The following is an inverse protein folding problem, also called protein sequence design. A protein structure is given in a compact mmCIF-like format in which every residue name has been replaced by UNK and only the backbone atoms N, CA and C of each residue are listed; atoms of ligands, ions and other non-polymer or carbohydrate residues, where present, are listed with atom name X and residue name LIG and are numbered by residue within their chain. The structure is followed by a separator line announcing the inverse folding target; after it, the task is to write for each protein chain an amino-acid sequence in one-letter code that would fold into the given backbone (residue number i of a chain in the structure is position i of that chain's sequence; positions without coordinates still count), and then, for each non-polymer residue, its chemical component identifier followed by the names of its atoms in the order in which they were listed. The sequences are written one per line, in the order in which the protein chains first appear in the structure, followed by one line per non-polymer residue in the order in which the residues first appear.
data_IF_923244779886
#
_entry.id   IF_923244779886
#
_cell.length_a   1.000
_cell.length_b   1.000
_cell.length_c   1.000
_cell.angle_alpha   90.00
_cell.angle_beta   90.00
_cell.angle_gamma   90.00
#
_symmetry.space_group_name_H-M   'P 1'
#
loop_
_entity.id
_entity.type
_entity.pdbx_description
1 polymer ?
#
# COMPACT_ATOMS: atom_id res chain seq x y z
N UNK A 1 -73.21 16.91 20.36
CA UNK A 1 -71.94 16.81 20.32
C UNK A 1 -71.40 15.63 19.13
N UNK A 2 -70.69 16.48 18.34
CA UNK A 2 -69.93 15.48 17.34
C UNK A 2 -68.73 15.42 17.32
N UNK A 3 -67.91 14.33 17.49
CA UNK A 3 -66.60 13.95 17.30
C UNK A 3 -66.10 14.36 15.95
N UNK A 4 -64.84 14.87 15.94
CA UNK A 4 -64.33 14.86 14.78
C UNK A 4 -63.44 13.39 14.71
N UNK A 5 -63.26 13.31 13.15
CA UNK A 5 -62.20 12.19 13.30
C UNK A 5 -60.76 12.96 13.83
N UNK A 6 -59.81 11.98 14.28
CA UNK A 6 -58.52 12.21 13.88
C UNK A 6 -57.88 11.70 12.71
N UNK A 7 -57.18 12.20 12.07
CA UNK A 7 -56.30 12.19 11.32
C UNK A 7 -55.21 11.01 11.07
N UNK A 8 -54.85 9.74 10.58
CA UNK A 8 -54.40 8.94 9.93
C UNK A 8 -52.73 9.06 10.08
N UNK A 9 -51.67 9.28 11.19
CA UNK A 9 -50.78 9.20 10.39
C UNK A 9 -50.26 8.79 9.20
N UNK A 10 -49.84 9.94 8.35
CA UNK A 10 -48.71 8.91 7.37
C UNK A 10 -47.15 8.41 7.62
N UNK A 11 -47.16 6.96 7.74
CA UNK A 11 -46.27 6.73 7.84
C UNK A 11 -45.39 6.58 7.18
N UNK A 12 -44.35 7.35 7.00
CA UNK A 12 -42.90 7.88 6.26
C UNK A 12 -42.20 6.54 6.24
N UNK A 13 -42.79 6.35 4.46
CA UNK A 13 -42.05 4.79 4.09
C UNK A 13 -40.55 4.80 4.36
N UNK A 14 -39.62 4.02 5.69
CA UNK A 14 -38.60 3.96 5.42
C UNK A 14 -37.94 3.22 4.09
N UNK A 15 -38.08 3.43 2.44
CA UNK A 15 -37.44 2.70 1.74
C UNK A 15 -35.95 3.29 1.74
N UNK A 16 -34.99 2.98 2.68
CA UNK A 16 -33.99 2.99 2.74
C UNK A 16 -33.04 1.85 2.39
N UNK A 17 -32.55 0.98 1.45
CA UNK A 17 -31.67 0.03 1.70
C UNK A 17 -30.87 0.46 2.91
N UNK A 18 -30.80 -0.55 3.83
CA UNK A 18 -30.38 -0.59 5.08
C UNK A 18 -28.65 -1.49 4.71
N UNK A 19 -28.00 -1.75 3.39
CA UNK A 19 -26.89 -2.04 2.74
C UNK A 19 -26.05 -0.93 2.64
N UNK A 20 -25.13 -0.63 3.32
CA UNK A 20 -24.34 0.76 2.97
C UNK A 20 -23.28 0.75 1.56
N UNK A 21 -23.39 -0.31 1.33
CA UNK A 21 -22.82 -0.44 -0.41
C UNK A 21 -24.22 -0.30 -1.39
N UNK A 22 -25.10 0.20 -0.94
CA UNK A 22 -26.32 0.99 -1.65
C UNK A 22 -26.46 2.24 -2.01
N UNK A 23 -26.73 2.54 -3.01
CA UNK A 23 -27.40 4.49 -3.08
C UNK A 23 -28.67 4.47 -2.49
N UNK A 24 -29.12 5.82 -2.20
CA UNK A 24 -30.36 6.21 -2.19
C UNK A 24 -31.54 5.16 -2.56
N UNK A 25 -31.70 5.00 -3.93
CA UNK A 25 -32.24 4.33 -4.61
C UNK A 25 -32.48 2.71 -4.36
N UNK A 26 -31.16 1.92 -3.77
CA UNK A 26 -31.04 0.68 -3.46
C UNK A 26 -29.78 -0.11 -4.49
N UNK A 27 -29.49 0.72 -5.06
CA UNK A 27 -28.85 0.21 -6.29
C UNK A 27 -27.67 0.04 -5.87
N UNK A 28 -26.63 -0.96 -6.10
CA UNK A 28 -25.30 -1.28 -5.83
C UNK A 28 -24.48 -0.31 -5.93
N UNK A 29 -23.74 0.12 -5.33
CA UNK A 29 -22.55 1.18 -5.84
C UNK A 29 -21.52 0.12 -6.22
N UNK A 30 -20.78 0.70 -7.67
CA UNK A 30 -19.73 0.40 -7.89
C UNK A 30 -18.55 1.08 -7.65
N UNK A 31 -17.43 0.36 -7.56
CA UNK A 31 -16.58 0.82 -6.94
C UNK A 31 -15.64 2.32 -8.06
N UNK A 32 -16.12 2.58 -8.85
CA UNK A 32 -15.75 4.15 -9.39
C UNK A 32 -16.61 5.18 -8.31
N UNK A 33 -18.05 4.57 -8.18
CA UNK A 33 -18.86 5.49 -7.73
C UNK A 33 -18.25 5.66 -6.05
N UNK A 34 -17.72 4.78 -5.65
CA UNK A 34 -16.93 4.68 -3.92
C UNK A 34 -15.94 5.47 -4.07
N UNK A 35 -15.20 5.34 -5.20
CA UNK A 35 -13.77 6.62 -4.76
C UNK A 35 -14.43 8.23 -5.21
N UNK A 36 -15.42 7.92 -6.12
CA UNK A 36 -15.84 9.51 -6.33
C UNK A 36 -16.33 9.38 -4.40
N UNK A 37 -17.47 9.38 -3.97
CA UNK A 37 -17.65 9.70 -2.81
C UNK A 37 -16.77 9.94 -1.97
N UNK A 38 -15.30 9.17 -2.14
CA UNK A 38 -14.50 8.99 -0.63
C UNK A 38 -14.00 10.10 -0.82
N UNK A 39 -13.30 10.16 -2.41
CA UNK A 39 -12.22 11.43 -2.65
C UNK A 39 -13.45 12.98 -2.30
N UNK A 40 -14.36 13.21 -3.17
CA UNK A 40 -15.23 14.61 -2.49
C UNK A 40 -15.36 14.80 -0.74
N UNK A 41 -15.90 13.50 -0.14
CA UNK A 41 -16.55 13.49 1.17
C UNK A 41 -15.76 12.56 2.08
N UNK A 42 -15.14 11.58 1.80
CA UNK A 42 -14.67 10.86 2.71
C UNK A 42 -16.04 9.75 2.84
N UNK A 43 -15.32 8.14 3.19
CA UNK A 43 -16.40 7.13 2.97
C UNK A 43 -17.11 7.11 4.95
N UNK A 44 -18.29 6.85 5.21
CA UNK A 44 -18.36 6.43 6.86
C UNK A 44 -17.98 5.39 7.35
N UNK A 45 -17.98 5.23 8.46
CA UNK A 45 -17.26 4.37 8.76
C UNK A 45 -17.71 2.57 8.67
N UNK A 46 -19.50 2.80 8.68
CA UNK A 46 -20.20 1.52 8.08
C UNK A 46 -19.87 1.39 6.41
N UNK A 47 -19.38 2.06 5.81
CA UNK A 47 -19.01 2.11 4.41
C UNK A 47 -17.74 1.05 4.15
N UNK A 48 -16.46 1.91 5.28
CA UNK A 48 -15.32 1.31 5.15
C UNK A 48 -15.04 -0.40 5.55
N UNK A 49 -16.26 -0.31 6.39
CA UNK A 49 -16.71 -1.42 7.28
C UNK A 49 -17.17 -2.64 6.23
N UNK A 50 -18.61 -2.06 5.48
CA UNK A 50 -18.68 -2.61 4.20
C UNK A 50 -17.83 -3.36 3.41
N UNK A 51 -16.89 -2.26 2.95
CA UNK A 51 -15.72 -2.88 1.92
C UNK A 51 -14.68 -3.43 2.25
N UNK A 52 -14.08 -3.27 3.63
CA UNK A 52 -13.54 -4.51 4.30
C UNK A 52 -14.15 -5.74 4.16
N UNK A 53 -15.24 -6.11 4.87
CA UNK A 53 -15.85 -7.48 4.90
C UNK A 53 -16.08 -7.62 3.58
N UNK A 54 -16.25 -7.76 2.73
CA UNK A 54 -16.28 -7.52 1.47
C UNK A 54 -15.20 -8.08 0.65
N UNK A 55 -14.13 -7.55 0.62
CA UNK A 55 -12.85 -7.76 0.35
C UNK A 55 -12.30 -8.57 0.98
N UNK A 56 -12.68 -9.37 2.74
CA UNK A 56 -12.26 -10.38 2.89
C UNK A 56 -12.90 -11.95 2.81
N UNK A 57 -14.00 -11.16 2.32
CA UNK A 57 -15.03 -12.44 2.07
C UNK A 57 -14.50 -13.41 0.74
N UNK A 58 -13.67 -12.89 0.01
CA UNK A 58 -13.44 -13.75 -1.34
C UNK A 58 -12.09 -13.92 -1.11
N UNK A 59 -11.60 -14.61 0.56
CA UNK A 59 -10.33 -14.92 0.57
C UNK A 59 -10.76 -16.68 0.47
N UNK A 60 -9.46 -16.97 -0.40
CA UNK A 60 -9.22 -19.16 -0.68
C UNK A 60 -9.61 -19.17 0.20
N UNK A 61 -9.97 -20.35 0.31
CA UNK A 61 -9.94 -21.12 1.73
C UNK A 61 -8.42 -21.88 2.49
N UNK A 62 -7.64 -21.89 1.08
CA UNK A 62 -6.29 -21.62 2.02
C UNK A 62 -5.48 -20.36 2.27
N UNK A 63 -6.13 -19.72 2.44
CA UNK A 63 -4.75 -18.64 2.61
C UNK A 63 -4.93 -18.23 3.88
N UNK A 64 -3.83 -17.54 4.39
CA UNK A 64 -3.43 -18.27 5.89
C UNK A 64 -2.62 -16.20 5.81
N UNK A 65 -2.78 -15.59 6.54
CA UNK A 65 -2.10 -14.37 7.10
C UNK A 65 -0.34 -14.24 7.05
N UNK A 66 -0.24 -15.50 7.98
CA UNK A 66 1.57 -15.35 8.51
C UNK A 66 1.88 -16.08 7.39
N UNK A 67 1.13 -17.07 6.53
CA UNK A 67 1.65 -17.33 5.15
C UNK A 67 2.11 -16.65 4.30
N UNK A 68 1.01 -15.74 3.92
CA UNK A 68 1.54 -14.36 3.18
C UNK A 68 2.40 -13.59 3.31
N UNK A 69 2.92 -13.23 4.75
CA UNK A 69 3.60 -12.14 5.26
C UNK A 69 5.16 -13.52 5.14
N UNK A 70 5.27 -14.02 5.27
CA UNK A 70 6.20 -15.26 5.47
C UNK A 70 6.88 -15.79 3.74
N UNK A 71 6.45 -15.80 2.61
CA UNK A 71 6.36 -15.96 1.56
C UNK A 71 6.74 -14.39 0.90
N UNK A 72 5.65 -13.38 0.99
CA UNK A 72 6.49 -11.65 0.71
C UNK A 72 7.61 -11.44 0.86
N UNK A 73 7.72 -11.59 1.96
CA UNK A 73 9.23 -11.21 2.56
C UNK A 73 10.48 -12.10 2.36
N UNK A 74 9.69 -13.55 2.43
CA UNK A 74 11.13 -14.90 2.47
C UNK A 74 11.51 -14.70 1.01
N UNK A 75 10.73 -14.31 0.28
CA UNK A 75 11.55 -14.22 -1.42
C UNK A 75 12.42 -13.00 -1.43
N UNK A 76 12.06 -12.29 -0.84
CA UNK A 76 13.15 -10.70 -0.75
C UNK A 76 14.51 -11.36 0.09
N UNK A 77 13.69 -12.01 1.08
CA UNK A 77 15.15 -12.46 1.97
C UNK A 77 16.09 -13.49 1.51
N UNK A 78 15.26 -14.50 0.90
CA UNK A 78 15.71 -15.46 -0.04
C UNK A 78 16.88 -14.53 -0.77
N UNK A 79 16.74 -13.73 -2.29
CA UNK A 79 17.12 -13.14 -2.86
C UNK A 79 18.30 -12.51 -2.03
N UNK A 80 18.15 -11.84 -1.28
CA UNK A 80 19.23 -11.30 -0.36
C UNK A 80 20.77 -12.41 0.25
N UNK A 81 20.05 -13.18 0.52
CA UNK A 81 20.86 -13.94 1.01
C UNK A 81 21.91 -14.95 0.03
N UNK A 82 21.05 -15.12 -1.43
CA UNK A 82 21.65 -15.50 -2.43
C UNK A 82 22.46 -14.50 -2.94
N UNK A 83 22.29 -13.27 -2.90
CA UNK A 83 23.21 -12.39 -3.11
C UNK A 83 24.32 -12.48 -2.46
N UNK A 84 24.58 -12.47 -0.80
CA UNK A 84 25.49 -12.56 -0.17
C UNK A 84 26.40 -13.80 -0.68
N UNK A 85 25.44 -14.58 -0.75
CA UNK A 85 26.32 -16.04 -0.83
C UNK A 85 27.07 -15.77 -2.35
N UNK A 86 25.93 -15.18 -3.79
CA UNK A 86 27.07 -14.84 -4.89
C UNK A 86 28.15 -14.32 -4.38
N UNK A 87 28.56 -13.17 -3.93
CA UNK A 87 29.75 -12.24 -3.76
C UNK A 87 30.65 -13.16 -3.19
N UNK A 88 30.40 -14.38 -1.93
CA UNK A 88 31.27 -14.41 -1.81
C UNK A 88 32.18 -15.80 -2.17
N UNK A 89 31.76 -16.18 -3.23
CA UNK A 89 32.10 -17.23 -4.50
C UNK A 89 32.71 -16.64 -5.66
N UNK A 90 32.25 -15.45 -5.58
CA UNK A 90 33.64 -14.40 -6.54
C UNK A 90 35.11 -14.46 -6.67
N UNK A 91 36.20 -14.46 -7.53
CA UNK A 91 37.40 -14.72 -7.44
C UNK A 91 37.93 -13.39 -6.81
N UNK A 92 37.45 -12.47 -7.45
CA UNK A 92 37.83 -10.74 -7.51
C UNK A 92 37.19 -10.30 -6.08
N UNK A 93 38.08 -9.73 -5.17
CA UNK A 93 37.85 -8.88 -3.92
C UNK A 93 36.77 -7.83 -4.95
N UNK A 94 35.48 -7.11 -3.59
CA UNK A 94 34.85 -5.80 -3.81
C UNK A 94 35.70 -4.96 -4.22
N UNK A 95 35.62 -4.55 -5.20
CA UNK A 95 36.15 -2.89 -5.20
C UNK A 95 35.35 -1.95 -4.75
N UNK A 96 36.20 -0.72 -4.43
CA UNK A 96 35.23 0.35 -3.65
C UNK A 96 34.40 1.19 -5.03
N UNK A 97 34.70 1.17 -5.56
CA UNK A 97 33.71 1.26 -7.19
C UNK A 97 32.35 0.37 -7.30
N UNK A 98 32.17 -0.56 -7.13
CA UNK A 98 30.88 -1.42 -7.11
C UNK A 98 30.32 -0.86 -5.68
N UNK A 99 30.79 -0.74 -4.73
CA UNK A 99 29.99 0.42 -3.79
C UNK A 99 28.40 1.44 -4.06
N UNK A 100 29.20 2.09 -4.66
CA UNK A 100 28.39 3.22 -5.76
C UNK A 100 26.72 2.71 -5.96
N UNK A 101 26.80 1.22 -6.48
CA UNK A 101 26.12 0.16 -6.79
C UNK A 101 24.73 0.88 -5.55
N UNK A 102 25.10 0.23 -4.82
CA UNK A 102 24.12 0.56 -3.46
C UNK A 102 23.74 1.75 -2.92
N UNK A 103 24.23 3.32 -2.92
CA UNK A 103 23.27 4.38 -3.35
C UNK A 103 22.59 4.71 -4.56
N UNK A 104 23.22 4.76 -5.44
CA UNK A 104 22.31 4.72 -6.69
C UNK A 104 21.42 3.90 -7.18
N UNK A 105 21.46 2.50 -6.32
CA UNK A 105 19.76 1.49 -6.38
C UNK A 105 19.13 2.23 -5.34
N UNK A 106 19.62 2.52 -4.24
CA UNK A 106 18.72 3.01 -3.33
C UNK A 106 17.32 4.14 -3.74
N UNK A 107 18.43 5.43 -4.07
CA UNK A 107 17.72 6.56 -4.88
C UNK A 107 17.18 5.94 -6.33
N UNK A 108 17.48 5.27 -7.31
CA UNK A 108 16.58 4.39 -8.11
C UNK A 108 15.07 4.21 -7.65
N UNK A 109 15.60 3.01 -6.52
CA UNK A 109 14.41 2.27 -5.95
C UNK A 109 13.34 3.24 -5.25
N UNK A 110 13.57 4.39 -4.47
CA UNK A 110 13.15 5.54 -3.50
C UNK A 110 12.52 6.08 -4.87
N UNK A 111 12.76 6.78 -5.86
CA UNK A 111 12.23 7.19 -7.30
C UNK A 111 11.21 6.45 -7.62
N UNK A 112 11.34 5.17 -8.31
CA UNK A 112 10.67 4.12 -8.44
C UNK A 112 9.57 3.65 -7.33
N UNK A 113 9.66 3.42 -6.40
CA UNK A 113 8.51 3.82 -5.56
C UNK A 113 7.57 4.62 -5.48
N UNK A 114 8.17 6.04 -5.65
CA UNK A 114 7.40 7.44 -6.12
C UNK A 114 6.59 7.75 -6.98
N UNK A 115 6.98 6.92 -8.25
CA UNK A 115 7.00 7.15 -9.87
C UNK A 115 5.70 5.98 -9.88
N UNK A 116 5.87 4.85 -9.02
CA UNK A 116 4.74 3.75 -9.55
C UNK A 116 3.39 3.88 -8.44
N UNK A 117 3.75 4.33 -7.29
CA UNK A 117 3.08 4.87 -6.76
C UNK A 117 1.84 5.64 -7.13
N UNK A 118 2.51 6.83 -7.29
CA UNK A 118 1.32 8.16 -7.90
C UNK A 118 1.03 7.79 -9.53
N UNK A 119 1.60 7.21 -10.15
CA UNK A 119 0.92 6.98 -11.59
C UNK A 119 0.16 5.96 -12.15
N UNK A 120 0.27 4.69 -11.34
CA UNK A 120 0.18 3.32 -11.31
C UNK A 120 -0.79 2.73 -10.22
N UNK A 121 -0.35 2.74 -8.91
CA UNK A 121 -1.88 2.76 -7.89
C UNK A 121 -2.34 3.22 -7.64
N UNK A 122 -2.70 4.85 -8.03
CA UNK A 122 -3.46 5.46 -7.86
C UNK A 122 -4.24 6.28 -9.09
N UNK A 123 -3.65 5.67 -10.30
CA UNK A 123 -4.41 5.72 -11.78
C UNK A 123 -4.80 4.81 -12.81
N UNK A 124 -5.61 4.33 -12.34
CA UNK A 124 -6.25 2.80 -13.53
C UNK A 124 -5.63 3.08 -14.79
N UNK A 125 -5.02 2.10 -15.32
CA UNK A 125 -4.39 2.42 -16.64
C UNK A 125 -3.85 0.69 -16.56
N UNK A 126 -4.07 0.46 -17.95
CA UNK A 126 -3.69 -0.68 -19.35
C UNK A 126 -2.29 -0.79 -18.68
N UNK A 127 -1.58 -1.89 -18.24
CA UNK A 127 -1.71 -2.95 -18.34
C UNK A 127 -1.70 -3.88 -16.62
N UNK A 128 -1.94 -2.50 -15.76
CA UNK A 128 -1.82 -2.67 -14.50
C UNK A 128 -2.90 -1.88 -13.75
N UNK A 129 -4.11 -2.15 -14.45
CA UNK A 129 -5.39 -2.06 -13.45
C UNK A 129 -5.49 -2.96 -12.46
N UNK A 130 -4.93 -3.87 -12.23
CA UNK A 130 -5.22 -5.08 -10.84
C UNK A 130 -4.23 -3.88 -9.50
N UNK A 131 -3.21 -3.15 -9.71
CA UNK A 131 -2.58 -2.56 -9.04
C UNK A 131 -3.09 -1.60 -8.58
N UNK A 132 -3.97 -1.02 -9.30
CA UNK A 132 -5.11 0.01 -8.89
C UNK A 132 -6.09 -0.54 -8.01
N UNK A 133 -6.80 -1.29 -8.88
CA UNK A 133 -7.63 -2.12 -7.69
C UNK A 133 -8.00 -2.41 -6.76
N UNK A 134 -5.73 -2.82 -6.60
CA UNK A 134 -5.69 -3.49 -4.89
C UNK A 134 -5.78 -2.33 -4.14
N UNK A 135 -4.90 -1.44 -4.40
CA UNK A 135 -4.33 -0.21 -3.84
C UNK A 135 -4.97 0.69 -3.55
N UNK A 136 -5.72 1.23 -4.87
CA UNK A 136 -6.17 2.36 -4.25
C UNK A 136 -8.37 2.18 -4.26
N UNK A 137 -8.93 1.24 -4.65
CA UNK A 137 -10.04 1.00 -4.96
C UNK A 137 -10.16 -0.35 -3.75
N UNK A 138 -9.33 -0.48 -3.17
CA UNK A 138 -9.32 -1.54 -1.87
C UNK A 138 -8.87 -1.04 -0.46
N UNK A 139 -7.34 -0.91 -0.69
CA UNK A 139 -6.89 -0.34 0.55
C UNK A 139 -6.97 0.76 0.80
N UNK A 140 -7.38 1.77 0.33
CA UNK A 140 -7.39 3.33 0.74
C UNK A 140 -8.68 3.54 0.81
N UNK A 141 -9.72 2.53 0.33
CA UNK A 141 -11.32 2.34 1.12
C UNK A 141 -11.23 1.70 2.29
N UNK A 142 -10.77 1.01 2.34
CA UNK A 142 -10.51 0.41 3.76
C UNK A 142 -9.78 1.19 5.28
N UNK A 143 -8.89 1.76 4.65
CA UNK A 143 -7.75 2.27 5.69
C UNK A 143 -7.86 4.34 5.28
N UNK A 144 -8.26 5.21 6.08
CA UNK A 144 -8.21 6.23 5.91
C UNK A 144 -7.56 7.05 7.06
N UNK A 145 -6.91 8.60 6.95
CA UNK A 145 -5.89 8.96 7.76
C UNK A 145 -6.25 8.69 9.51
N UNK A 146 -7.48 8.94 9.60
CA UNK A 146 -8.27 8.59 11.00
C UNK A 146 -8.18 7.56 11.54
N UNK A 147 -8.13 6.36 10.55
CA UNK A 147 -8.34 4.70 10.99
C UNK A 147 -7.10 4.12 9.84
N UNK A 148 -6.42 3.89 10.47
CA UNK A 148 -5.05 3.27 9.91
C UNK A 148 -5.02 2.47 10.16
N UNK A 149 -4.78 1.77 11.68
CA UNK A 149 -5.06 0.42 12.10
C UNK A 149 -6.02 -0.62 11.55
N UNK A 150 -4.96 -1.94 11.42
CA UNK A 150 -5.10 -3.18 11.39
C UNK A 150 -6.25 -3.71 12.54
N UNK A 151 -7.52 -4.13 11.89
CA UNK A 151 -8.09 -4.97 13.31
C UNK A 151 -8.08 -6.28 13.12
N UNK A 152 -7.41 -7.01 12.19
CA UNK A 152 -7.35 -8.67 12.62
C UNK A 152 -5.75 -8.45 11.34
N UNK A 153 -5.70 -10.18 11.39
CA UNK A 153 -4.82 -9.91 11.02
C UNK A 153 -4.78 -10.56 9.38
N UNK A 154 -6.13 -11.01 9.09
CA UNK A 154 -6.47 -11.35 8.25
C UNK A 154 -6.00 -10.07 7.15
N UNK A 155 -6.00 -9.04 7.57
CA UNK A 155 -6.50 -7.83 6.64
C UNK A 155 -4.81 -7.71 6.33
N UNK A 156 -3.97 -8.67 6.35
CA UNK A 156 -2.09 -8.32 5.78
C UNK A 156 -2.20 -8.39 4.55
N UNK A 157 -3.70 -8.93 3.91
CA UNK A 157 -4.12 -8.97 2.42
C UNK A 157 -4.03 -8.03 1.51
N UNK A 158 -4.80 -7.11 2.78
CA UNK A 158 -5.08 -5.25 2.21
C UNK A 158 -3.58 -4.71 2.43
N UNK A 159 -3.20 -5.08 2.58
CA UNK A 159 -1.56 -3.99 2.98
C UNK A 159 -0.68 -4.93 2.20
N UNK A 160 -0.08 -5.90 2.30
CA UNK A 160 1.01 -6.28 1.88
C UNK A 160 0.71 -7.33 0.38
N UNK A 161 1.88 -6.83 -0.44
CA UNK A 161 1.86 -7.33 -2.25
C UNK A 161 2.19 -8.44 -1.63
N UNK A 162 1.13 -9.35 -3.20
CA UNK A 162 0.82 -10.45 -2.97
C UNK A 162 2.40 -11.21 -3.65
N UNK A 163 2.57 -12.66 -3.12
CA UNK A 163 3.71 -13.27 -3.10
C UNK A 163 4.35 -13.54 -5.18
N UNK A 164 3.33 -12.95 -5.47
CA UNK A 164 3.95 -13.48 -7.22
C UNK A 164 3.73 -12.34 -7.58
N UNK A 165 3.52 -10.98 -6.83
CA UNK A 165 4.07 -9.63 -7.46
C UNK A 165 4.91 -9.54 -6.63
N UNK A 166 5.89 -10.11 -5.44
CA UNK A 166 6.97 -9.36 -5.11
C UNK A 166 8.15 -10.56 -6.26
N UNK A 167 7.59 -11.61 -6.71
CA UNK A 167 8.58 -12.25 -7.54
C UNK A 167 8.25 -11.34 -8.82
N UNK A 168 7.35 -11.35 -9.34
CA UNK A 168 6.83 -10.82 -10.03
C UNK A 168 8.41 -9.38 -10.70
N UNK A 169 8.30 -8.22 -9.22
CA UNK A 169 9.24 -7.45 -9.29
C UNK A 169 10.73 -8.03 -9.31
N UNK A 170 10.80 -9.13 -8.89
CA UNK A 170 12.32 -9.24 -8.52
C UNK A 170 13.07 -10.06 -10.15
N UNK A 171 11.65 -10.97 -10.79
CA UNK A 171 12.43 -11.43 -11.87
C UNK A 171 12.57 -9.87 -13.15
N UNK A 172 11.08 -8.51 -13.26
CA UNK A 172 11.45 -7.77 -13.87
C UNK A 172 12.62 -7.01 -13.20
N UNK A 173 13.23 -6.80 -12.46
CA UNK A 173 14.84 -6.24 -12.25
C UNK A 173 15.90 -7.44 -12.59
N UNK A 174 15.77 -8.18 -12.36
CA UNK A 174 16.60 -9.60 -12.65
C UNK A 174 17.38 -8.89 -14.17
N UNK A 175 17.11 -8.47 -15.24
CA UNK A 175 18.07 -7.73 -16.31
C UNK A 175 18.96 -6.67 -16.27
N UNK A 176 18.75 -5.98 -15.36
CA UNK A 176 18.94 -4.63 -14.73
C UNK A 176 20.22 -5.79 -14.10
N UNK A 177 20.32 -6.00 -13.16
CA UNK A 177 21.59 -6.92 -12.55
C UNK A 177 22.02 -7.74 -13.15
N UNK A 178 21.83 -8.37 -14.15
CA UNK A 178 22.21 -9.16 -15.11
C UNK A 178 23.42 -8.09 -16.15
N UNK A 179 22.56 -6.99 -16.33
CA UNK A 179 23.46 -5.61 -17.56
C UNK A 179 24.43 -5.01 -16.38
N UNK A 180 24.48 -4.99 -14.96
CA UNK A 180 25.41 -4.52 -14.25
C UNK A 180 26.31 -5.51 -14.10
N UNK A 181 26.06 -6.55 -14.11
CA UNK A 181 27.07 -8.04 -14.18
C UNK A 181 28.05 -8.14 -15.17
N UNK A 182 27.25 -8.03 -16.31
CA UNK A 182 27.91 -7.96 -17.61
C UNK A 182 28.91 -6.37 -18.29
N UNK A 183 28.30 -5.27 -17.27
CA UNK A 183 28.76 -4.14 -18.28
C UNK A 183 29.80 -3.44 -17.08
N UNK A 184 30.05 -4.26 -16.04
CA UNK A 184 30.26 -3.42 -14.86
C UNK A 184 31.42 -3.99 -13.92
N UNK A 185 30.58 -4.87 -13.23
CA UNK A 185 31.61 -6.49 -12.82
C UNK A 185 30.17 -7.33 -11.78
N UNK A 186 30.72 -8.37 -11.94
CA UNK A 186 29.77 -9.82 -11.12
C UNK A 186 29.31 -9.33 -9.81
N UNK A 187 29.91 -8.33 -9.03
CA UNK A 187 29.88 -7.86 -7.95
C UNK A 187 28.83 -6.90 -7.96
N UNK A 188 28.98 -5.96 -8.81
CA UNK A 188 27.61 -4.97 -9.00
C UNK A 188 26.56 -5.44 -9.40
N UNK A 189 26.76 -6.80 -9.77
CA UNK A 189 25.11 -7.23 -10.36
C UNK A 189 24.93 -7.85 -8.94
N UNK A 190 25.59 -8.35 -8.14
CA UNK A 190 24.89 -8.79 -6.71
C UNK A 190 24.64 -7.73 -6.05
N UNK A 191 25.10 -6.25 -6.16
CA UNK A 191 24.93 -5.61 -5.38
C UNK A 191 24.01 -4.67 -5.47
N UNK A 192 23.14 -4.81 -6.70
CA UNK A 192 22.33 -4.31 -7.18
C UNK A 192 20.97 -5.01 -6.68
N UNK A 193 21.08 -6.65 -6.81
CA UNK A 193 20.18 -7.35 -6.02
C UNK A 193 19.81 -7.22 -4.43
N UNK A 194 20.81 -7.48 -4.08
CA UNK A 194 20.92 -7.49 -2.43
C UNK A 194 20.08 -5.80 -2.07
N UNK A 195 20.34 -4.67 -2.70
CA UNK A 195 20.00 -3.82 -2.44
C UNK A 195 18.54 -3.28 -2.68
N UNK A 196 17.94 -4.05 -3.76
CA UNK A 196 16.55 -3.93 -4.14
C UNK A 196 15.53 -4.69 -3.75
N UNK A 197 16.35 -5.69 -3.01
CA UNK A 197 15.46 -6.92 -2.03
C UNK A 197 15.80 -6.15 -0.69
N UNK A 198 16.73 -5.71 -0.31
CA UNK A 198 16.51 -4.77 1.25
C UNK A 198 15.63 -3.75 0.70
N UNK A 199 15.35 -3.00 -0.24
CA UNK A 199 14.70 -1.98 -0.63
C UNK A 199 13.11 -2.77 -0.40
N UNK A 200 13.17 -3.34 -0.89
CA UNK A 200 11.47 -4.03 -1.23
C UNK A 200 10.98 -4.89 0.53
N UNK A 201 11.89 -5.48 1.48
CA UNK A 201 11.68 -5.81 2.35
C UNK A 201 11.52 -4.79 3.05
N UNK A 202 12.19 -3.69 3.22
CA UNK A 202 12.16 -2.38 4.23
C UNK A 202 10.32 -2.06 3.97
N UNK A 203 10.25 -2.03 2.29
CA UNK A 203 8.90 -1.51 1.84
C UNK A 203 7.74 -2.49 2.95
N UNK A 204 7.88 -3.20 2.39
CA UNK A 204 6.57 -4.23 3.29
C UNK A 204 6.40 -4.59 4.56
N UNK A 205 7.56 -4.56 4.95
CA UNK A 205 7.62 -4.00 6.50
C UNK A 205 7.33 -2.87 7.31
N UNK A 206 7.72 -1.66 6.25
CA UNK A 206 7.58 -0.70 7.23
C UNK A 206 6.02 -0.05 6.62
N UNK A 207 5.05 -0.20 5.42
CA UNK A 207 3.57 -0.72 5.48
C UNK A 207 2.98 -1.49 5.98
N UNK A 208 3.80 -2.37 6.40
CA UNK A 208 2.60 -2.95 7.24
C UNK A 208 2.75 -2.56 8.93
N UNK A 209 4.13 -1.77 9.54
CA UNK A 209 4.44 -1.31 10.23
C UNK A 209 3.42 0.05 10.88
N UNK A 210 3.37 0.90 9.58
CA UNK A 210 2.25 2.04 9.65
C UNK A 210 0.55 1.65 10.16
N UNK A 211 0.21 0.60 9.57
CA UNK A 211 -0.79 -0.71 9.76
C UNK A 211 -0.72 -1.32 10.93
N UNK A 212 -0.37 -1.00 12.27
CA UNK A 212 0.25 -1.98 13.07
C UNK A 212 -0.61 -1.13 13.92
N UNK A 213 -1.55 -1.96 15.20
CA UNK A 213 -2.72 -1.20 16.26
C UNK A 213 -1.39 -0.20 16.73
N UNK A 214 -1.85 1.00 17.50
CA UNK A 214 -0.68 2.10 17.71
C UNK A 214 -0.17 1.84 19.47
N UNK A 215 -0.74 0.99 19.78
CA UNK A 215 -0.47 0.16 21.18
C UNK A 215 0.28 -0.70 21.26
N UNK A 216 0.21 -0.99 20.02
CA UNK A 216 1.66 -2.42 19.95
C UNK A 216 3.13 -2.30 20.06
N UNK A 217 3.80 -3.57 20.06
CA UNK A 217 5.40 -2.97 20.98
C UNK A 217 6.00 -2.39 19.19
N UNK A 218 5.42 -2.77 17.71
CA UNK A 218 5.96 -1.85 16.31
C UNK A 218 5.21 -0.33 17.19
N UNK A 219 3.88 -0.38 16.63
CA UNK A 219 3.26 1.06 16.68
C UNK A 219 4.07 1.92 17.59
N UNK A 220 4.16 2.07 18.61
CA UNK A 220 5.09 2.67 19.53
C UNK A 220 6.62 2.99 19.44
N UNK A 221 7.45 2.15 18.24
CA UNK A 221 8.48 2.88 18.14
C UNK A 221 8.34 4.08 17.48
N UNK A 222 9.33 4.84 18.04
CA UNK A 222 9.01 6.84 17.64
C UNK A 222 9.49 6.72 16.06
N UNK A 223 10.02 6.13 15.26
CA UNK A 223 10.62 6.31 13.95
C UNK A 223 9.02 5.77 13.08
N UNK A 224 8.63 4.50 13.13
CA UNK A 224 7.57 4.18 13.16
C UNK A 224 6.03 5.05 13.33
N UNK A 225 5.92 5.67 14.43
CA UNK A 225 5.23 6.57 14.45
C UNK A 225 5.29 8.06 13.64
N UNK A 226 6.66 8.76 13.27
CA UNK A 226 6.78 9.44 12.65
C UNK A 226 6.61 9.04 11.19
N UNK A 227 6.96 8.47 10.66
CA UNK A 227 7.00 7.85 9.30
C UNK A 227 5.62 7.56 8.68
N UNK A 228 4.60 6.77 9.85
CA UNK A 228 3.33 6.49 10.19
C UNK A 228 2.46 7.92 9.45
N UNK A 229 3.07 9.49 10.39
CA UNK A 229 2.50 10.14 10.15
C UNK A 229 2.28 10.85 8.75
N UNK A 230 3.72 11.02 7.94
CA UNK A 230 3.84 10.62 6.33
C UNK A 230 2.49 10.03 5.94
N UNK A 231 2.82 8.89 5.86
CA UNK A 231 1.82 7.25 5.25
C UNK A 231 0.28 8.18 5.72
N UNK A 232 -0.08 8.30 6.94
CA UNK A 232 -1.52 8.36 7.11
C UNK A 232 -2.29 9.29 6.90
N UNK A 233 -1.11 10.47 6.42
CA UNK A 233 -1.68 12.00 5.52
C UNK A 233 -1.92 11.79 4.21
N UNK A 234 -0.97 10.51 3.19
CA UNK A 234 -1.54 10.34 2.15
C UNK A 234 -2.60 9.41 2.15
N UNK A 235 -3.29 8.46 3.23
CA UNK A 235 -4.40 7.76 3.09
C UNK A 235 -5.83 9.20 3.30
N UNK A 236 -5.87 10.47 3.46
CA UNK A 236 -6.85 11.38 3.15
C UNK A 236 -7.19 11.08 1.58
N UNK A 237 -8.62 10.76 1.47
CA UNK A 237 -8.85 10.88 -0.13
C UNK A 237 -8.85 11.62 -0.56
N UNK A 238 -9.00 12.69 -0.22
CA UNK A 238 -8.45 14.30 -0.45
C UNK A 238 -7.58 14.36 -1.22
N UNK A 239 -6.59 13.92 -0.74
CA UNK A 239 -4.94 14.25 -1.38
C UNK A 239 -4.10 13.07 -1.76
N UNK A 240 -4.76 12.20 -1.39
CA UNK A 240 -4.11 10.52 -1.63
C UNK A 240 -3.35 10.62 -2.95
N UNK A 241 -4.04 11.55 -4.10
CA UNK A 241 -3.62 11.53 -5.25
C UNK A 241 -2.55 12.91 -5.70
N UNK A 242 -2.38 13.50 -4.87
CA UNK A 242 -1.40 14.53 -5.11
C UNK A 242 -0.12 14.55 -4.32
N UNK A 243 -0.55 13.55 -2.80
CA UNK A 243 0.72 13.67 -2.07
C UNK A 243 1.42 12.89 -1.66
N UNK A 244 2.53 12.84 -1.09
CA UNK A 244 2.66 11.31 -0.10
C UNK A 244 2.98 10.55 -0.63
N UNK A 245 3.83 10.06 -1.90
CA UNK A 245 3.70 8.73 -2.57
C UNK A 245 4.71 8.08 -2.07
N UNK A 246 5.91 8.44 -1.29
CA UNK A 246 6.77 7.81 -0.89
C UNK A 246 6.68 7.16 0.73
N UNK A 247 6.31 5.72 0.61
CA UNK A 247 6.06 5.00 1.73
C UNK A 247 7.67 4.44 2.83
N UNK A 248 8.47 4.61 1.85
CA UNK A 248 9.79 4.12 2.68
C UNK A 248 10.46 5.34 3.28
N UNK A 249 11.01 6.35 2.47
CA UNK A 249 11.74 7.57 2.89
C UNK A 249 11.25 8.62 2.06
N UNK A 250 10.49 9.83 2.60
CA UNK A 250 10.09 10.52 1.40
C UNK A 250 10.89 11.65 1.03
N UNK A 251 11.75 11.08 0.29
CA UNK A 251 13.49 11.66 -0.26
C UNK A 251 12.29 12.36 -2.01
N UNK A 252 11.76 11.33 -2.42
CA UNK A 252 11.57 12.10 -3.72
C UNK A 252 9.94 12.68 -3.58
N UNK A 253 9.38 12.74 -2.65
CA UNK A 253 8.30 13.26 -1.93
C UNK A 253 8.86 14.94 -1.47
N UNK A 254 9.83 15.16 -1.22
CA UNK A 254 10.42 16.02 -1.21
C UNK A 254 10.91 17.00 -2.51
N UNK A 255 11.86 16.06 -3.23
CA UNK A 255 12.24 16.44 -4.16
C UNK A 255 11.62 16.84 -5.11
N UNK A 256 10.31 16.13 -5.66
CA UNK A 256 9.36 16.49 -6.46
C UNK A 256 8.24 17.70 -5.68
N UNK A 257 8.12 17.92 -4.99
CA UNK A 257 7.23 18.67 -4.70
C UNK A 257 6.13 18.42 -3.82
N UNK A 258 6.08 17.31 -3.88
CA UNK A 258 4.72 15.88 -3.56
C UNK A 258 4.73 15.87 -1.72
N UNK A 259 5.36 16.64 -1.34
CA UNK A 259 5.01 16.91 0.50
C UNK A 259 3.81 17.37 0.80
N UNK A 260 3.11 16.41 1.25
CA UNK A 260 1.07 17.49 1.97
C UNK A 260 1.92 18.47 2.65
N UNK A 261 1.21 19.57 2.64
CA UNK A 261 1.31 20.64 3.28
C UNK A 261 0.98 20.84 4.68
N UNK A 262 1.08 21.37 5.39
CA UNK A 262 1.29 21.54 7.19
C UNK A 262 -0.55 21.59 7.08
N UNK A 263 -0.96 20.86 7.98
CA UNK A 263 -2.47 21.91 8.24
C UNK A 263 -1.77 22.75 9.17
N UNK A 264 -2.66 23.85 8.91
CA UNK A 264 -2.86 24.89 9.39
C UNK A 264 -3.92 24.28 10.70
N UNK A 265 -3.04 24.09 12.02
CA UNK A 265 -3.82 24.01 13.18
C UNK A 265 -4.48 25.49 13.43
N UNK A 266 -6.15 25.67 14.27
CA UNK A 266 -6.75 26.23 14.34
C UNK A 266 -6.63 27.06 15.22
#
# INVERSE_FOLDING_TARGET
MATLPVPHGVEAGKTGSTDPLRDAAGRALDEKALIVEATARGLTEERRDAVRRKSLADDPWWYHPYAHLAATTGIGIGVLAASIVGMTRLPDPVRATDLLVIPGVALFANYFEWRVHRDILHKRSWPFEIMYDKHTAMHHMVYVEEDMPLRRVEEFRLVLIPAAGVLGIVLATAPLALALAYFWSATAGWLFLLTASLFMVSYELLHLAYHAPTDSAVGRMRIIAKLRTHHARHHDPRIMQRYNFNVTVPLFDWLMGTMAPKRNTP
#
